data_IF_417797956637
#
_entry.id   IF_417797956637
#
_cell.length_a   1.000
_cell.length_b   1.000
_cell.length_c   1.000
_cell.angle_alpha   90.00
_cell.angle_beta   90.00
_cell.angle_gamma   90.00
#
_symmetry.space_group_name_H-M   'P 1'
#
loop_
_entity.id
_entity.type
_entity.pdbx_description
1 polymer ?
#
# COMPACT_ATOMS: atom_id res chain seq x y z
N UNK A 1 3.42 -12.41 7.15
CA UNK A 1 2.20 -12.45 6.52
C UNK A 1 1.59 -10.59 6.61
N UNK A 2 0.65 -10.00 5.47
CA UNK A 2 -0.04 -8.56 6.19
C UNK A 2 -0.51 -8.61 7.07
N UNK A 3 -1.70 -9.67 7.17
CA UNK A 3 -2.68 -9.26 8.18
C UNK A 3 -2.13 -9.30 9.25
N UNK A 4 -0.84 -9.83 10.33
CA UNK A 4 -0.18 -10.06 11.69
C UNK A 4 0.69 -8.35 11.30
N UNK A 5 1.16 -7.89 10.12
CA UNK A 5 2.24 -6.91 10.16
C UNK A 5 0.38 -5.56 10.66
N UNK A 6 -0.50 -5.48 10.03
CA UNK A 6 -1.73 -4.92 10.61
C UNK A 6 -2.67 -4.75 11.17
N UNK A 7 -1.87 -6.22 12.35
CA UNK A 7 -2.91 -7.01 12.89
C UNK A 7 -3.75 -5.49 14.03
N UNK A 8 -3.05 -4.36 14.57
CA UNK A 8 -3.47 -3.55 15.44
C UNK A 8 -5.42 -2.67 14.45
N UNK A 9 -4.85 -2.99 13.18
CA UNK A 9 -6.33 -2.16 12.56
C UNK A 9 -7.04 -3.39 12.02
N UNK A 10 -7.27 -4.82 12.99
CA UNK A 10 -8.18 -5.83 12.68
C UNK A 10 -9.67 -5.35 13.17
N UNK A 11 -10.55 -5.66 12.05
CA UNK A 11 -11.99 -5.30 11.99
C UNK A 11 -12.57 -3.78 12.82
N UNK A 12 -11.14 -2.35 12.78
CA UNK A 12 -11.03 -1.18 12.81
C UNK A 12 -12.12 -0.98 11.66
N UNK A 13 -13.04 -0.17 12.00
CA UNK A 13 -14.26 0.71 11.50
C UNK A 13 -13.86 2.15 10.62
N UNK A 14 -12.31 2.04 10.15
CA UNK A 14 -11.93 3.12 9.44
C UNK A 14 -10.99 2.76 8.20
N UNK A 15 -10.15 3.39 7.63
CA UNK A 15 -9.01 3.42 6.55
C UNK A 15 -7.65 2.37 7.13
N UNK A 16 -7.18 2.32 7.87
CA UNK A 16 -6.33 1.64 8.55
C UNK A 16 -7.02 0.04 8.77
N UNK A 17 -8.28 -0.17 8.55
CA UNK A 17 -9.16 -1.19 9.28
C UNK A 17 -9.31 -1.70 7.10
N UNK A 18 -9.43 -0.95 6.72
CA UNK A 18 -9.32 -1.56 5.05
C UNK A 18 -8.05 -1.95 4.97
N UNK A 19 -7.14 -1.15 5.17
CA UNK A 19 -5.93 -1.68 4.96
C UNK A 19 -5.52 -3.24 5.35
N UNK A 20 -5.77 -2.91 6.17
CA UNK A 20 -5.83 -4.73 7.25
C UNK A 20 -6.61 -5.83 5.97
N UNK A 21 -7.93 -5.43 5.75
CA UNK A 21 -8.51 -6.18 5.15
C UNK A 21 -7.68 -6.96 3.42
N UNK A 22 -7.43 -5.74 2.95
CA UNK A 22 -6.64 -5.89 1.37
C UNK A 22 -5.09 -6.95 1.76
N UNK A 23 -4.62 -6.38 3.09
CA UNK A 23 -3.77 -7.29 3.84
C UNK A 23 -3.96 -8.99 4.15
N UNK A 24 -5.26 -8.86 4.18
CA UNK A 24 -5.97 -10.45 4.50
C UNK A 24 -6.18 -11.06 3.32
N UNK A 25 -6.86 -10.00 2.08
CA UNK A 25 -6.53 -10.66 1.15
C UNK A 25 -5.14 -10.88 0.21
N UNK A 26 -4.11 -10.33 0.56
CA UNK A 26 -2.66 -10.80 -0.11
C UNK A 26 -2.75 -11.93 0.53
N UNK A 27 -2.66 -11.96 1.64
CA UNK A 27 -2.74 -13.52 2.44
C UNK A 27 -3.31 -14.83 2.16
N UNK A 28 -4.72 -14.64 1.42
CA UNK A 28 -5.11 -15.53 1.04
C UNK A 28 -4.46 -16.17 -0.45
N UNK A 29 -4.34 -15.01 -0.84
CA UNK A 29 -4.24 -15.31 -2.89
C UNK A 29 -2.90 -15.88 -2.69
N UNK A 30 -1.64 -15.43 -1.76
CA UNK A 30 -0.69 -16.45 -2.03
C UNK A 30 -0.47 -17.82 -1.24
N UNK A 31 -1.51 -17.88 -0.42
CA UNK A 31 -2.07 -19.83 -0.51
C UNK A 31 -2.53 -20.23 -1.93
N UNK A 32 -2.92 -19.44 -2.61
CA UNK A 32 -3.47 -20.25 -4.36
C UNK A 32 -2.67 -20.70 -5.31
N UNK A 33 -2.91 -20.95 -5.81
CA UNK A 33 -2.41 -21.61 -7.16
C UNK A 33 -2.23 -20.48 -8.24
N UNK A 34 -2.73 -19.34 -8.15
CA UNK A 34 -3.07 -18.62 -9.23
C UNK A 34 -1.73 -17.93 -9.21
N UNK A 35 -1.82 -17.97 -10.72
CA UNK A 35 -0.67 -17.44 -11.48
C UNK A 35 -0.15 -15.99 -11.54
N UNK A 36 -1.62 -16.00 -12.21
CA UNK A 36 -1.44 -14.33 -12.72
C UNK A 36 -1.31 -13.05 -11.35
N UNK A 37 -0.56 -12.12 -11.54
CA UNK A 37 -0.38 -11.37 -10.09
C UNK A 37 -1.31 -10.07 -9.98
N UNK A 38 -2.29 -9.71 -11.28
CA UNK A 38 -3.29 -8.90 -11.00
C UNK A 38 -4.25 -8.86 -9.62
N UNK A 39 -4.38 -9.65 -9.15
CA UNK A 39 -5.41 -9.73 -8.09
C UNK A 39 -4.62 -9.38 -6.85
N UNK A 40 -3.19 -9.96 -6.82
CA UNK A 40 -2.47 -9.30 -5.74
C UNK A 40 -2.25 -8.16 -5.50
N UNK A 41 -1.81 -7.56 -7.07
CA UNK A 41 -1.18 -6.38 -7.09
C UNK A 41 -2.62 -5.17 -6.78
N UNK A 42 -3.57 -5.31 -7.06
CA UNK A 42 -5.12 -4.68 -7.12
C UNK A 42 -4.94 -4.86 -4.95
N UNK A 43 -5.04 -6.06 -4.74
CA UNK A 43 -5.13 -5.79 -2.76
C UNK A 43 -3.64 -5.05 -2.61
N UNK A 44 -2.58 -5.08 -2.98
CA UNK A 44 -1.29 -4.42 -2.52
C UNK A 44 -1.57 -2.81 -2.84
N UNK A 45 -1.69 -2.01 -3.76
CA UNK A 45 -2.30 -1.07 -4.25
C UNK A 45 -2.94 -0.46 -3.17
N UNK A 46 -4.33 -1.36 -3.21
CA UNK A 46 -5.31 -1.07 -2.20
C UNK A 46 -4.69 -0.82 -0.27
N UNK A 47 -4.32 -1.59 -0.17
CA UNK A 47 -3.50 -1.91 1.11
C UNK A 47 -2.56 -0.77 1.20
N UNK A 48 -1.58 -0.19 0.86
CA UNK A 48 -0.81 1.02 0.87
C UNK A 48 -1.80 2.45 0.50
N UNK A 49 -2.55 2.34 -0.16
CA UNK A 49 -3.41 3.32 -0.72
C UNK A 49 -4.14 4.05 0.57
N UNK A 50 -4.70 2.80 1.18
CA UNK A 50 -5.57 2.95 2.25
C UNK A 50 -4.86 3.46 4.02
N UNK A 51 -3.53 2.89 3.86
CA UNK A 51 -2.66 3.34 5.07
C UNK A 51 -2.19 4.82 5.14
N UNK A 52 -1.51 4.92 3.66
CA UNK A 52 -1.70 6.51 3.21
C UNK A 52 -2.75 7.43 3.94
N UNK A 53 -3.86 7.41 3.52
CA UNK A 53 -4.82 7.98 3.62
C UNK A 53 -5.38 7.86 5.06
N UNK A 54 -5.45 6.87 6.00
CA UNK A 54 -5.39 6.94 6.99
C UNK A 54 -4.37 7.44 7.77
N UNK A 55 -3.15 7.82 7.47
CA UNK A 55 -2.17 8.16 8.46
C UNK A 55 -2.20 10.26 8.01
N UNK A 56 -2.78 10.54 6.50
CA UNK A 56 -3.22 11.63 6.23
C UNK A 56 -4.41 12.19 7.30
N UNK A 57 -5.07 11.18 7.80
CA UNK A 57 -6.47 11.72 8.35
C UNK A 57 -5.91 11.76 9.48
N UNK A 58 -5.18 10.48 9.90
CA UNK A 58 -5.09 10.92 11.80
C UNK A 58 -3.81 11.61 11.84
N UNK A 59 -2.52 11.69 11.45
CA UNK A 59 -1.59 12.54 12.05
C UNK A 59 -1.13 13.32 11.14
N UNK A 60 -1.75 14.04 10.23
CA UNK A 60 -1.40 15.26 9.61
C UNK A 60 -2.51 16.22 10.06
N UNK A 61 -2.18 17.67 10.15
CA UNK A 61 -2.89 18.48 11.05
C UNK A 61 -3.62 19.06 10.30
N UNK A 62 -4.60 19.07 9.44
CA UNK A 62 -5.62 19.34 8.83
C UNK A 62 -7.13 17.73 8.76
N UNK A 63 -6.05 16.82 9.01
CA UNK A 63 -6.84 15.40 8.76
C UNK A 63 -7.42 15.25 7.27
N UNK A 64 -7.00 15.42 6.21
CA UNK A 64 -6.87 15.44 5.07
C UNK A 64 -6.06 15.12 3.84
N UNK A 65 -6.43 14.43 2.90
CA UNK A 65 -5.23 13.52 1.86
C UNK A 65 -6.10 14.20 0.36
N UNK A 66 -5.51 14.06 -0.77
CA UNK A 66 -5.89 14.23 -1.55
C UNK A 66 -6.48 12.71 -2.86
N UNK A 67 -7.77 13.03 -3.59
CA UNK A 67 -8.31 12.38 -4.30
C UNK A 67 -7.40 11.17 -5.60
N UNK A 68 -6.27 11.27 -4.97
CA UNK A 68 -5.25 10.51 -6.27
C UNK A 68 -5.43 9.05 -5.51
N UNK A 69 -5.18 8.22 -6.73
CA UNK A 69 -4.66 6.81 -6.29
C UNK A 69 -3.43 6.17 -6.05
N UNK A 70 -2.31 7.39 -6.78
CA UNK A 70 -0.90 6.99 -6.99
C UNK A 70 -0.18 7.17 -6.14
N UNK A 71 0.47 5.94 -5.18
CA UNK A 71 0.83 5.50 -4.40
C UNK A 71 1.81 6.58 -4.19
N UNK A 72 2.70 7.10 -5.01
CA UNK A 72 4.33 7.81 -4.58
C UNK A 72 3.83 8.99 -4.51
N UNK A 73 2.53 9.83 -4.92
CA UNK A 73 2.11 11.42 -4.52
C UNK A 73 1.50 11.00 -3.27
N UNK A 74 0.71 10.18 -2.71
CA UNK A 74 0.26 9.87 -1.56
C UNK A 74 1.44 9.71 -0.34
N UNK A 75 2.63 9.01 -0.79
CA UNK A 75 3.72 9.44 -0.01
C UNK A 75 4.57 10.42 0.27
N UNK A 76 4.88 11.32 -0.85
CA UNK A 76 4.77 12.88 -0.85
C UNK A 76 4.27 13.51 0.03
N UNK A 77 2.62 13.27 -0.15
CA UNK A 77 1.84 13.99 0.74
C UNK A 77 1.86 13.56 2.05
N UNK A 78 2.35 12.61 2.69
CA UNK A 78 2.21 12.29 3.73
C UNK A 78 3.79 13.02 4.61
N UNK A 79 4.81 12.71 3.60
CA UNK A 79 5.97 13.50 4.28
C UNK A 79 5.93 15.14 4.48
N UNK A 80 4.91 15.44 3.10
CA UNK A 80 5.02 17.09 3.59
C UNK A 80 3.96 17.52 4.76
N UNK A 81 2.70 16.65 5.16
CA UNK A 81 1.77 17.12 6.06
C UNK A 81 1.87 16.31 7.46
N UNK A 82 2.80 15.21 7.21
CA UNK A 82 3.14 14.89 8.76
C UNK A 82 4.42 14.49 9.12
N UNK A 83 4.81 14.31 10.39
CA UNK A 83 6.13 14.10 10.55
C UNK A 83 6.85 12.87 10.60
N UNK A 84 6.00 11.96 9.32
CA UNK A 84 6.82 10.84 9.08
C UNK A 84 8.05 11.01 7.79
N UNK A 85 9.27 11.16 8.46
CA UNK A 85 10.37 11.26 7.63
C UNK A 85 11.42 9.56 6.51
N UNK A 86 11.40 9.73 5.25
CA UNK A 86 11.91 8.60 4.90
C UNK A 86 12.53 9.37 3.24
N UNK A 87 13.01 8.18 2.64
CA UNK A 87 13.91 8.59 1.26
C UNK A 87 12.38 8.39 0.04
N UNK A 88 11.81 9.19 -0.45
CA UNK A 88 10.41 9.49 -1.23
C UNK A 88 11.28 8.66 -2.74
N UNK A 89 12.69 8.94 -2.71
CA UNK A 89 13.25 8.85 -4.16
C UNK A 89 13.37 7.07 -4.51
N UNK A 90 13.57 6.55 -3.00
CA UNK A 90 13.67 5.26 -2.90
C UNK A 90 12.49 4.67 -3.37
N UNK A 91 11.60 4.62 -2.60
CA UNK A 91 10.33 4.02 -3.36
C UNK A 91 9.81 4.40 -4.30
N UNK A 92 9.85 5.43 -5.22
CA UNK A 92 8.86 6.28 -6.31
C UNK A 92 8.54 5.23 -7.55
N UNK A 93 9.74 4.73 -7.62
CA UNK A 93 9.67 3.98 -8.91
C UNK A 93 8.89 2.84 -8.36
N UNK A 94 9.05 1.70 -7.44
CA UNK A 94 7.80 0.77 -6.48
C UNK A 94 6.57 0.88 -6.79
N UNK A 95 6.86 2.42 -6.32
CA UNK A 95 4.84 2.48 -5.84
C UNK A 95 4.26 3.07 -7.16
N UNK A 96 5.24 3.50 -8.19
CA UNK A 96 4.65 3.42 -9.71
C UNK A 96 4.17 2.25 -10.39
N UNK A 97 5.24 1.25 -10.23
CA UNK A 97 4.95 0.39 -10.99
C UNK A 97 3.70 -0.30 -10.39
N UNK A 98 3.51 -0.58 -8.91
CA UNK A 98 2.51 -1.33 -8.46
C UNK A 98 1.27 -0.31 -8.57
N UNK A 99 1.35 0.99 -8.80
CA UNK A 99 -0.28 1.89 -9.25
C UNK A 99 -0.46 0.92 -10.51
N UNK A 100 0.19 1.59 -11.44
CA UNK A 100 0.09 1.06 -12.82
C UNK A 100 -0.32 -0.59 -13.33
N UNK A 101 0.34 -1.03 -12.54
CA UNK A 101 -0.07 -2.53 -12.23
C UNK A 101 -1.73 -3.02 -11.86
N UNK A 102 -2.03 -2.01 -10.91
CA UNK A 102 -3.68 -1.62 -10.39
C UNK A 102 -4.64 -0.98 -11.21
N UNK A 103 -3.76 -0.42 -11.96
CA UNK A 103 -4.81 0.53 -12.82
C UNK A 103 -5.10 -0.97 -14.18
N UNK A 104 -4.22 -1.61 -14.83
CA UNK A 104 -4.41 -2.55 -15.61
C UNK A 104 -5.06 -3.48 -15.48
N UNK A 105 -5.02 -4.15 -13.81
CA UNK A 105 -5.34 -5.04 -13.44
C UNK A 105 -6.92 -6.38 -13.76
N UNK A 106 -7.56 -5.59 -14.70
CA UNK A 106 -8.92 -5.78 -14.65
C UNK A 106 -8.93 -6.27 -16.30
N UNK A 107 -8.26 -6.17 -17.22
CA UNK A 107 -8.02 -6.59 -18.59
C UNK A 107 -6.53 -7.21 -19.53
N UNK A 108 -5.88 -6.95 -18.81
CA UNK A 108 -4.48 -7.14 -18.96
C UNK A 108 -3.63 -8.23 -17.85
N UNK A 109 -3.43 -9.61 -18.98
CA UNK A 109 -2.54 -10.62 -18.60
C UNK A 109 -1.46 -10.15 -19.51
N UNK A 110 -0.79 -9.34 -19.62
CA UNK A 110 0.63 -9.31 -19.85
C UNK A 110 1.47 -8.50 -19.24
N UNK A 111 0.83 -8.65 -17.36
CA UNK A 111 1.50 -7.43 -16.47
C UNK A 111 2.79 -8.49 -16.35
N UNK A 112 3.62 -7.93 -16.37
CA UNK A 112 4.51 -8.14 -15.35
C UNK A 112 4.85 -8.65 -13.85
N UNK A 113 5.13 -9.56 -13.66
CA UNK A 113 4.69 -10.43 -12.26
C UNK A 113 5.92 -10.57 -12.24
N UNK A 114 7.28 -10.56 -12.89
CA UNK A 114 8.72 -10.11 -11.89
C UNK A 114 8.88 -8.60 -11.51
N UNK A 115 8.27 -7.78 -12.64
CA UNK A 115 8.81 -6.68 -12.10
C UNK A 115 7.96 -6.02 -11.34
N UNK A 116 6.82 -6.60 -11.10
CA UNK A 116 5.89 -6.26 -9.63
C UNK A 116 6.34 -6.72 -8.52
N UNK A 117 6.31 -8.05 -8.45
CA UNK A 117 7.45 -8.89 -7.66
C UNK A 117 8.55 -8.26 -6.87
N UNK A 118 9.70 -7.20 -7.55
CA UNK A 118 10.65 -7.13 -7.22
C UNK A 118 10.39 -5.47 -6.66
N UNK A 119 8.88 -4.97 -6.91
CA UNK A 119 8.27 -3.33 -6.59
C UNK A 119 7.72 -3.90 -5.18
N UNK A 120 7.24 -5.36 -4.77
CA UNK A 120 6.64 -5.32 -3.71
C UNK A 120 8.14 -5.36 -2.86
N UNK A 121 8.97 -6.13 -3.00
CA UNK A 121 9.37 -6.30 -2.40
C UNK A 121 10.46 -5.01 -1.18
N UNK A 122 10.83 -3.94 -2.66
CA UNK A 122 10.97 -2.85 -2.30
C UNK A 122 9.99 -1.88 -1.13
N UNK A 123 8.68 -2.11 -1.85
CA UNK A 123 7.62 -1.57 -0.96
C UNK A 123 7.49 -2.20 0.49
N UNK A 124 7.87 -3.54 0.42
CA UNK A 124 7.90 -4.10 2.12
C UNK A 124 8.76 -3.17 2.82
N UNK A 125 9.92 -2.91 2.17
CA UNK A 125 10.55 -1.96 3.11
C UNK A 125 9.70 -0.22 3.77
N UNK A 126 9.15 0.20 3.17
CA UNK A 126 8.61 1.12 3.09
C UNK A 126 7.19 1.09 4.20
N UNK A 127 6.79 -0.05 3.83
CA UNK A 127 5.73 -0.50 4.83
C UNK A 127 6.01 -0.49 6.54
N UNK A 128 7.20 -1.30 6.90
CA UNK A 128 7.37 -1.28 7.75
C UNK A 128 7.96 0.22 8.76
N UNK A 129 8.67 0.80 7.37
CA UNK A 129 8.73 2.25 8.03
C UNK A 129 7.27 3.26 8.54
N UNK A 130 6.27 3.02 7.50
CA UNK A 130 4.79 3.64 8.09
C UNK A 130 4.53 2.80 9.27
N UNK A 131 4.52 1.73 9.07
CA UNK A 131 3.81 0.67 10.27
C UNK A 131 4.64 1.23 11.66
N UNK A 132 6.01 1.44 12.17
CA UNK A 132 6.40 1.78 12.74
C UNK A 132 5.88 3.25 13.45
N UNK A 133 5.64 3.90 12.35
CA UNK A 133 5.18 5.74 12.65
C UNK A 133 3.73 5.47 13.30
N UNK A 134 2.73 4.88 12.74
CA UNK A 134 1.97 4.65 13.07
C UNK A 134 1.38 4.31 14.37
N UNK A 135 2.38 3.54 14.56
CA UNK A 135 2.33 2.67 16.49
C UNK A 135 3.04 4.04 17.71
N UNK A 136 3.69 5.17 17.08
CA UNK A 136 4.16 6.31 17.97
C UNK A 136 2.97 6.91 17.93
#
# INVERSE_FOLDING_TARGET
MYQERLQRFENVKNLGGKAWQHGVGIDLLEKTNIEDCSIHCFHYQQMFEMLFKHLLETKSRYGAYSRTHKLHKLLEEVSENTPFETDNTKYRMALQVITVCAEEYRYNFLIDCGGYRDSVEIADGLLRELLAFEGE
#
